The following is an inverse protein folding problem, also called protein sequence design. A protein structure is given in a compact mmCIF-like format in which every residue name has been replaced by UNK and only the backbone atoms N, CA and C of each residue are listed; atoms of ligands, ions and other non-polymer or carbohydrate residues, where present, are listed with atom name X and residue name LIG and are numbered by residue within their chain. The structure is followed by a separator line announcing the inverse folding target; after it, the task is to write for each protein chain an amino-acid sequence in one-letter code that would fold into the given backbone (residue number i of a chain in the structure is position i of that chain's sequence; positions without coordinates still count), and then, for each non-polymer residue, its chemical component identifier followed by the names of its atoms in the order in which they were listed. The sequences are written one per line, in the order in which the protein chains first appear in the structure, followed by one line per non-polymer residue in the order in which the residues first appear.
data_IF_605618812075
#
_entry.id   IF_605618812075
#
_cell.length_a   1.000
_cell.length_b   1.000
_cell.length_c   1.000
_cell.angle_alpha   90.00
_cell.angle_beta   90.00
_cell.angle_gamma   90.00
#
_symmetry.space_group_name_H-M   'P 1'
#
loop_
_entity.id
_entity.type
_entity.pdbx_description
1 polymer ?
#
# COMPACT_ATOMS: atom_id res chain seq x y z
N UNK A 1 121.47 -21.73 50.08
CA UNK A 1 121.09 -22.24 48.87
C UNK A 1 120.23 -22.68 48.71
N UNK A 2 120.46 -23.88 48.87
CA UNK A 2 119.51 -25.28 48.57
C UNK A 2 118.01 -24.92 49.59
N UNK A 3 117.81 -24.39 50.81
CA UNK A 3 116.90 -24.27 51.63
C UNK A 3 115.97 -23.36 50.79
N UNK A 4 116.31 -22.09 50.55
CA UNK A 4 115.50 -21.04 49.68
C UNK A 4 114.86 -21.87 48.31
N UNK A 5 115.53 -22.83 47.26
CA UNK A 5 114.88 -23.28 46.42
C UNK A 5 113.63 -24.00 46.51
N UNK A 6 114.08 -24.87 47.59
CA UNK A 6 113.10 -25.77 48.50
C UNK A 6 111.73 -25.07 48.57
N UNK A 7 111.75 -23.73 49.24
CA UNK A 7 110.93 -22.69 49.87
C UNK A 7 109.81 -22.10 48.19
N UNK A 8 110.85 -21.80 47.52
CA UNK A 8 110.61 -21.15 46.38
C UNK A 8 109.47 -22.16 45.33
N UNK A 9 109.92 -23.25 45.69
CA UNK A 9 109.27 -24.47 45.27
C UNK A 9 107.89 -25.25 45.31
N UNK A 10 107.92 -24.82 46.67
CA UNK A 10 107.03 -25.46 47.26
C UNK A 10 105.71 -24.72 47.26
N UNK A 11 105.98 -22.91 47.38
CA UNK A 11 105.16 -22.03 47.56
C UNK A 11 104.36 -22.14 45.34
N UNK A 12 105.04 -22.49 44.51
CA UNK A 12 104.93 -22.09 43.56
C UNK A 12 104.01 -23.61 43.04
N UNK A 13 104.25 -24.68 43.63
CA UNK A 13 103.46 -25.74 43.94
C UNK A 13 101.61 -25.33 44.55
N UNK A 14 102.10 -24.63 45.38
CA UNK A 14 100.75 -24.58 45.95
C UNK A 14 99.39 -23.31 45.11
N UNK A 15 100.36 -22.09 44.51
CA UNK A 15 99.79 -21.30 43.80
C UNK A 15 99.12 -22.42 42.58
N UNK A 16 99.92 -22.94 42.30
CA UNK A 16 99.34 -23.36 41.05
C UNK A 16 98.45 -25.04 41.37
N UNK A 17 98.57 -25.22 42.90
CA UNK A 17 97.42 -26.49 42.80
C UNK A 17 95.98 -24.84 43.42
N UNK A 18 96.43 -24.22 43.97
CA UNK A 18 94.92 -23.30 44.16
C UNK A 18 94.72 -22.22 42.83
N UNK A 19 95.17 -22.21 41.99
CA UNK A 19 94.83 -21.85 40.92
C UNK A 19 93.79 -23.15 40.20
N UNK A 20 94.49 -24.45 39.66
CA UNK A 20 94.20 -25.42 39.16
C UNK A 20 93.04 -25.62 39.96
N UNK A 21 92.42 -25.62 41.45
CA UNK A 21 91.35 -26.50 42.01
C UNK A 21 89.92 -24.91 41.77
N UNK A 22 90.48 -23.82 41.74
CA UNK A 22 89.91 -22.45 41.54
C UNK A 22 89.03 -22.49 40.19
N UNK A 23 90.07 -22.74 38.87
CA UNK A 23 89.53 -23.47 37.76
C UNK A 23 88.79 -24.55 37.61
N UNK A 24 88.88 -25.59 38.22
CA UNK A 24 87.84 -26.54 38.26
C UNK A 24 86.52 -26.66 38.92
N UNK A 25 86.53 -25.62 39.74
CA UNK A 25 85.51 -25.23 40.73
C UNK A 25 84.88 -24.34 39.60
N UNK A 26 85.35 -23.34 39.30
CA UNK A 26 84.63 -22.41 38.15
C UNK A 26 83.91 -23.37 36.93
N UNK A 27 84.48 -24.21 36.30
CA UNK A 27 84.02 -25.01 35.30
C UNK A 27 82.72 -26.00 36.00
N UNK A 28 83.49 -26.62 36.76
CA UNK A 28 81.86 -26.75 37.31
C UNK A 28 80.52 -26.31 37.56
N UNK A 29 80.36 -25.03 38.02
CA UNK A 29 79.57 -24.58 38.16
C UNK A 29 78.42 -23.64 36.78
N UNK A 30 79.69 -23.61 36.00
CA UNK A 30 79.34 -23.21 34.51
C UNK A 30 79.08 -24.37 33.49
N UNK A 31 79.11 -25.72 34.12
CA UNK A 31 78.85 -26.88 33.29
C UNK A 31 77.10 -26.73 34.15
N UNK A 32 77.19 -27.17 35.14
CA UNK A 32 75.82 -27.34 35.83
C UNK A 32 74.47 -26.39 35.33
N UNK A 33 74.84 -24.95 35.36
CA UNK A 33 74.23 -24.18 34.52
C UNK A 33 73.78 -24.02 33.30
N UNK A 34 75.18 -25.03 32.35
CA UNK A 34 74.74 -25.03 31.06
C UNK A 34 73.66 -26.20 31.10
N UNK A 35 73.70 -27.73 31.51
CA UNK A 35 73.29 -28.01 31.81
C UNK A 35 71.82 -27.87 32.48
N UNK A 36 71.95 -27.07 33.55
CA UNK A 36 70.08 -26.53 33.95
C UNK A 36 69.56 -26.25 32.57
N UNK A 37 70.14 -24.77 31.79
CA UNK A 37 69.77 -24.49 30.69
C UNK A 37 69.27 -25.07 29.64
N UNK A 38 69.76 -26.52 29.16
CA UNK A 38 69.63 -27.29 28.54
C UNK A 38 68.54 -28.02 28.83
N UNK A 39 68.67 -28.96 29.94
CA UNK A 39 67.19 -29.07 30.75
C UNK A 39 65.77 -28.09 30.34
N UNK A 40 65.92 -26.86 31.23
CA UNK A 40 64.93 -26.01 30.72
C UNK A 40 64.56 -26.03 29.33
N UNK A 41 65.70 -26.28 28.43
CA UNK A 41 65.16 -25.54 26.96
C UNK A 41 64.85 -27.01 26.30
N UNK A 42 65.38 -27.91 26.69
CA UNK A 42 64.49 -29.39 26.11
C UNK A 42 62.84 -29.34 26.74
N UNK A 43 62.67 -29.21 28.14
CA UNK A 43 61.02 -28.89 28.63
C UNK A 43 60.27 -28.00 27.95
N UNK A 44 60.85 -26.81 27.22
CA UNK A 44 59.99 -25.85 26.45
C UNK A 44 59.79 -26.09 25.18
N UNK A 45 60.98 -27.14 24.82
CA UNK A 45 60.89 -27.92 22.92
C UNK A 45 59.70 -28.94 23.59
N UNK A 46 59.86 -29.72 24.36
CA UNK A 46 58.36 -31.08 25.02
C UNK A 46 57.29 -30.05 24.87
N UNK A 47 57.12 -28.82 25.27
CA UNK A 47 55.97 -28.35 25.99
C UNK A 47 55.41 -27.44 24.65
N UNK A 48 56.10 -27.15 23.48
CA UNK A 48 55.70 -26.60 22.52
C UNK A 48 55.41 -27.49 21.42
N UNK A 49 55.99 -28.84 21.19
CA UNK A 49 55.66 -29.86 20.50
C UNK A 49 53.98 -30.24 21.03
N UNK A 50 53.87 -30.26 22.99
CA UNK A 50 52.72 -31.21 22.95
C UNK A 50 51.86 -30.07 22.33
N UNK A 51 51.77 -28.73 22.20
CA UNK A 51 50.75 -27.55 22.13
C UNK A 51 50.59 -27.58 20.87
N UNK A 52 51.87 -27.69 20.08
CA UNK A 52 51.27 -28.28 18.30
C UNK A 52 50.32 -29.18 18.29
N UNK A 53 50.52 -30.45 18.32
CA UNK A 53 49.40 -31.25 18.48
C UNK A 53 48.12 -30.99 18.87
N UNK A 54 47.89 -30.22 19.84
CA UNK A 54 46.79 -29.93 20.22
C UNK A 54 46.06 -28.79 19.59
N UNK A 55 47.10 -27.84 18.85
CA UNK A 55 46.87 -27.65 17.73
C UNK A 55 46.26 -28.07 16.48
N UNK A 56 47.03 -29.25 15.90
CA UNK A 56 46.57 -29.57 14.72
C UNK A 56 45.54 -30.89 15.26
N UNK A 57 45.06 -31.08 16.56
CA UNK A 57 43.75 -31.81 16.82
C UNK A 57 42.67 -30.85 16.65
N UNK A 58 43.00 -29.74 17.52
CA UNK A 58 41.19 -28.58 17.16
C UNK A 58 41.37 -28.42 15.55
N UNK A 59 42.50 -27.94 14.82
CA UNK A 59 42.01 -27.99 13.59
C UNK A 59 41.53 -29.27 12.74
N UNK A 60 41.96 -31.05 13.05
CA UNK A 60 40.77 -31.42 12.62
C UNK A 60 39.73 -31.78 13.18
N UNK A 61 39.36 -31.39 14.21
CA UNK A 61 38.06 -31.41 15.37
C UNK A 61 37.53 -30.09 14.50
N UNK A 62 37.56 -29.18 13.67
CA UNK A 62 37.48 -28.23 13.48
C UNK A 62 37.00 -28.02 12.05
N UNK A 63 37.61 -29.04 11.05
CA UNK A 63 37.63 -29.34 9.58
C UNK A 63 36.64 -30.29 9.86
N UNK A 64 36.30 -31.00 10.88
CA UNK A 64 35.07 -32.25 10.67
C UNK A 64 33.88 -31.73 11.21
N UNK A 65 34.25 -30.74 12.13
CA UNK A 65 32.63 -30.08 12.15
C UNK A 65 32.27 -28.79 11.18
N UNK A 66 33.42 -28.61 10.34
CA UNK A 66 32.71 -27.34 8.89
C UNK A 66 32.29 -28.75 7.56
N UNK A 67 32.85 -29.68 8.00
CA UNK A 67 32.59 -30.77 6.87
C UNK A 67 31.16 -31.34 7.21
N UNK A 68 31.14 -31.61 8.44
CA UNK A 68 29.17 -32.26 8.71
C UNK A 68 28.67 -31.05 8.86
N UNK A 69 28.86 -29.58 9.11
CA UNK A 69 27.81 -28.58 9.05
C UNK A 69 27.68 -28.21 7.55
N UNK A 70 28.47 -28.17 6.42
CA UNK A 70 27.96 -28.62 5.41
C UNK A 70 27.34 -29.54 4.62
N UNK A 71 27.48 -30.76 4.90
CA UNK A 71 26.72 -31.84 4.64
C UNK A 71 25.10 -31.97 5.38
N UNK A 72 25.08 -31.23 6.38
CA UNK A 72 23.69 -31.15 7.11
C UNK A 72 23.29 -30.02 6.48
N UNK A 73 23.43 -28.62 6.13
CA UNK A 73 23.16 -28.03 4.97
C UNK A 73 23.18 -28.66 3.80
N UNK A 74 23.80 -28.84 3.28
CA UNK A 74 23.42 -29.86 2.12
C UNK A 74 22.41 -30.67 1.88
N UNK A 75 22.50 -31.74 3.17
CA UNK A 75 21.03 -32.68 3.73
C UNK A 75 19.67 -31.93 3.74
N UNK A 76 19.75 -30.29 4.76
CA UNK A 76 18.46 -29.61 4.29
C UNK A 76 18.46 -29.54 2.61
N UNK A 77 17.82 -29.73 1.67
CA UNK A 77 17.20 -29.68 0.97
C UNK A 77 16.06 -28.88 1.23
N UNK A 78 15.67 -27.45 1.84
CA UNK A 78 14.53 -27.16 1.61
C UNK A 78 13.41 -27.85 0.44
N UNK A 79 12.45 -28.99 0.44
CA UNK A 79 11.92 -29.30 -0.24
C UNK A 79 11.06 -28.05 -0.99
N UNK A 80 11.37 -28.61 -2.63
CA UNK A 80 10.90 -27.72 -3.44
C UNK A 80 9.43 -27.11 -3.10
N UNK A 81 8.62 -28.04 -2.95
CA UNK A 81 7.39 -27.51 -2.62
C UNK A 81 7.08 -26.96 -0.76
N UNK A 82 8.46 -26.35 -0.06
CA UNK A 82 8.60 -25.71 0.51
C UNK A 82 8.97 -24.16 0.35
N UNK A 83 9.69 -24.19 -1.00
CA UNK A 83 10.25 -22.93 -1.41
C UNK A 83 8.91 -22.73 -2.41
N UNK A 84 8.35 -23.37 -3.06
CA UNK A 84 7.05 -23.15 -3.74
C UNK A 84 6.37 -22.39 -2.78
N UNK A 85 5.66 -22.73 -1.56
CA UNK A 85 4.93 -22.23 -0.88
C UNK A 85 5.54 -20.84 0.31
N UNK A 86 6.13 -20.60 0.18
CA UNK A 86 7.29 -19.59 0.70
C UNK A 86 6.82 -18.70 -0.74
N UNK A 87 7.66 -18.81 -1.82
CA UNK A 87 7.47 -17.73 -3.00
C UNK A 87 5.73 -17.62 -3.09
N UNK A 88 4.76 -18.30 -3.43
CA UNK A 88 3.54 -18.06 -3.04
C UNK A 88 3.07 -17.05 -2.25
N UNK A 89 3.36 -17.39 -0.58
CA UNK A 89 3.55 -16.53 0.25
C UNK A 89 4.14 -15.14 0.01
N UNK A 90 5.59 -15.05 -0.22
CA UNK A 90 5.81 -13.62 -1.07
C UNK A 90 5.06 -13.06 -1.59
N UNK A 91 4.76 -13.94 -2.99
CA UNK A 91 4.31 -12.73 -4.13
C UNK A 91 2.44 -12.80 -3.85
N UNK A 92 1.88 -13.14 -2.89
CA UNK A 92 0.83 -13.29 -2.28
C UNK A 92 0.45 -12.03 -1.09
N UNK A 93 1.59 -11.76 -0.53
CA UNK A 93 1.76 -10.56 0.61
C UNK A 93 2.34 -9.44 -0.57
N UNK A 94 3.02 -9.13 -1.50
CA UNK A 94 3.65 -8.74 -2.22
C UNK A 94 2.19 -7.57 -3.56
N UNK A 95 1.38 -8.67 -3.64
CA UNK A 95 -0.06 -8.33 -4.52
C UNK A 95 -0.80 -7.30 -3.29
N UNK A 96 -1.16 -7.97 -2.05
CA UNK A 96 -1.89 -7.70 -1.08
C UNK A 96 -1.61 -5.89 -0.26
N UNK A 97 -0.03 -5.90 -0.75
CA UNK A 97 0.60 -4.69 -0.48
C UNK A 97 0.47 -3.84 -0.82
N UNK A 98 0.36 -4.31 -2.48
CA UNK A 98 0.10 -3.13 -4.03
C UNK A 98 -1.18 -3.04 -3.77
N UNK A 99 -2.04 -3.61 -4.04
CA UNK A 99 -3.36 -3.36 -3.50
C UNK A 99 -3.70 -2.36 -2.54
N UNK A 100 -3.26 -2.29 -1.25
CA UNK A 100 -3.72 -1.51 -0.31
C UNK A 100 -2.37 -0.03 0.12
N UNK A 101 -1.62 -0.16 -0.99
CA UNK A 101 -0.74 0.75 -1.32
C UNK A 101 -1.44 1.72 -2.28
N UNK A 102 -2.20 1.12 -3.37
CA UNK A 102 -2.44 1.89 -4.22
C UNK A 102 -4.03 2.44 -3.40
N UNK A 103 -4.61 2.11 -2.52
CA UNK A 103 -5.92 2.29 -1.98
C UNK A 103 -5.75 3.35 -1.34
N UNK A 104 -4.96 3.00 -0.66
CA UNK A 104 -4.35 4.33 0.52
C UNK A 104 -3.97 6.00 -0.01
N UNK A 105 -3.23 5.65 -0.89
CA UNK A 105 -2.76 6.74 -2.11
C UNK A 105 -4.06 7.79 -3.04
N UNK A 106 -4.60 6.77 -3.46
CA UNK A 106 -5.56 6.79 -4.56
C UNK A 106 -7.62 7.87 -3.23
N UNK A 107 -7.42 7.11 -2.17
CA UNK A 107 -8.68 7.14 -1.46
C UNK A 107 -8.96 8.69 -1.35
N UNK A 108 -7.82 9.43 -0.89
CA UNK A 108 -8.07 10.82 -0.43
C UNK A 108 -8.82 11.70 -2.09
N UNK A 109 -8.29 10.97 -2.72
CA UNK A 109 -8.75 11.75 -3.78
C UNK A 109 -10.78 11.32 -4.26
N UNK A 110 -10.95 10.64 -4.02
CA UNK A 110 -12.47 10.08 -4.45
C UNK A 110 -13.33 10.96 -3.20
N UNK A 111 -14.23 11.04 -3.82
CA UNK A 111 -15.28 11.91 -3.10
C UNK A 111 -16.61 11.85 -3.45
N UNK A 112 -17.25 12.02 -2.01
CA UNK A 112 -18.54 11.36 -2.41
C UNK A 112 -19.59 12.81 -2.62
N UNK A 113 -20.70 12.83 -3.47
CA UNK A 113 -21.79 13.53 -3.88
C UNK A 113 -22.89 13.58 -3.76
N UNK A 114 -23.45 14.35 -2.47
CA UNK A 114 -24.96 14.47 -1.82
C UNK A 114 -25.62 15.21 -2.79
N UNK A 115 -26.80 14.83 -3.11
CA UNK A 115 -27.41 15.18 -3.94
C UNK A 115 -28.78 16.30 -2.85
N UNK A 116 -29.27 16.88 -2.65
CA UNK A 116 -29.91 17.71 -1.57
C UNK A 116 -31.17 18.81 -2.81
N UNK A 117 -32.36 18.58 -2.67
CA UNK A 117 -33.37 19.48 -3.10
C UNK A 117 -34.49 20.31 -1.66
N UNK A 118 -34.77 21.30 -2.12
CA UNK A 118 -36.16 21.77 -0.92
C UNK A 118 -36.97 21.45 -1.39
N UNK A 119 -37.62 20.60 -1.17
CA UNK A 119 -38.79 19.65 -1.62
C UNK A 119 -40.41 20.76 -0.56
N UNK A 120 -41.45 20.58 -1.02
CA UNK A 120 -42.31 21.47 -0.26
C UNK A 120 -42.70 20.22 1.11
N UNK A 121 -43.16 21.45 1.70
CA UNK A 121 -43.80 20.94 3.19
C UNK A 121 -45.09 20.66 3.07
N UNK A 122 -46.10 20.15 3.10
CA UNK A 122 -47.19 19.87 3.01
C UNK A 122 -48.07 19.73 4.14
N UNK A 123 -48.88 20.49 4.70
CA UNK A 123 -50.05 20.76 5.70
C UNK A 123 -51.24 20.44 5.11
N UNK A 124 -51.91 19.14 5.77
CA UNK A 124 -53.53 19.15 5.71
C UNK A 124 -54.31 20.14 5.90
N UNK A 125 -55.48 21.07 5.26
CA UNK A 125 -56.08 22.20 6.07
C UNK A 125 -56.87 21.60 5.47
N UNK A 126 -58.22 22.02 6.23
CA UNK A 126 -59.70 21.65 5.69
C UNK A 126 -60.25 22.98 5.57
N UNK A 127 -60.80 22.95 4.28
CA UNK A 127 -61.59 24.06 3.68
C UNK A 127 -62.84 23.21 3.35
N UNK A 128 -63.90 24.59 2.92
CA UNK A 128 -65.01 24.33 2.49
C UNK A 128 -64.89 24.19 0.94
N UNK A 129 -65.77 23.41 0.39
CA UNK A 129 -65.56 23.23 -0.65
C UNK A 129 -66.60 24.09 -1.74
N UNK A 130 -66.96 24.78 -1.33
CA UNK A 130 -68.37 25.47 -1.57
C UNK A 130 -67.75 27.15 -1.24
N UNK A 131 -66.29 27.35 -0.77
CA UNK A 131 -66.45 28.65 -0.21
C UNK A 131 -67.14 29.30 0.34
N UNK A 132 -67.76 30.46 -0.26
CA UNK A 132 -68.02 31.79 0.51
C UNK A 132 -69.95 31.17 0.25
N UNK A 133 -70.55 30.58 -0.74
CA UNK A 133 -71.72 30.13 -1.49
C UNK A 133 -72.85 30.49 -0.12
N UNK A 134 -73.92 31.65 -0.83
CA UNK A 134 -74.78 31.89 0.19
C UNK A 134 -75.61 30.80 0.45
N UNK A 135 -75.79 29.87 -0.45
CA UNK A 135 -76.37 28.54 0.12
C UNK A 135 -75.81 27.71 0.78
N UNK A 136 -74.58 27.37 0.14
CA UNK A 136 -73.83 25.79 0.52
C UNK A 136 -72.75 26.24 2.15
N UNK A 137 -72.58 27.51 1.96
CA UNK A 137 -71.17 27.90 3.26
C UNK A 137 -71.50 26.90 4.60
N UNK A 138 -73.06 27.12 4.72
CA UNK A 138 -73.50 26.79 6.40
C UNK A 138 -73.51 25.03 6.81
N UNK A 139 -73.66 24.42 5.46
CA UNK A 139 -73.55 22.94 5.47
C UNK A 139 -72.35 22.09 6.31
N UNK A 140 -71.63 23.07 6.79
CA UNK A 140 -70.54 22.38 7.34
C UNK A 140 -69.76 21.36 6.65
N UNK A 141 -69.42 21.55 5.57
CA UNK A 141 -68.61 20.50 4.41
C UNK A 141 -67.31 20.80 4.65
N UNK A 142 -66.30 20.15 4.57
CA UNK A 142 -65.23 20.23 5.00
C UNK A 142 -63.96 18.77 4.34
N UNK A 143 -63.18 19.60 3.46
CA UNK A 143 -62.75 18.38 2.54
C UNK A 143 -61.11 18.89 2.52
N UNK A 144 -60.19 17.27 3.08
CA UNK A 144 -59.16 18.24 3.38
C UNK A 144 -58.64 17.91 1.73
N UNK A 145 -57.50 19.58 2.33
CA UNK A 145 -56.77 19.80 0.96
C UNK A 145 -55.50 20.02 1.39
N UNK A 146 -54.28 19.86 0.63
CA UNK A 146 -53.03 20.09 0.74
C UNK A 146 -52.20 21.60 0.64
N UNK A 147 -51.99 21.98 1.34
CA UNK A 147 -51.21 23.83 1.29
C UNK A 147 -50.07 22.91 1.64
N UNK A 148 -49.16 24.14 0.70
CA UNK A 148 -47.78 24.02 1.09
C UNK A 148 -47.74 25.17 2.16
N UNK A 149 -46.80 24.88 3.15
CA UNK A 149 -46.57 25.72 4.42
C UNK A 149 -45.32 26.09 4.29
N UNK A 150 -44.07 25.89 3.69
CA UNK A 150 -42.92 26.13 2.92
C UNK A 150 -41.70 25.26 2.20
N UNK A 151 -40.66 24.70 2.35
CA UNK A 151 -39.99 23.93 1.68
C UNK A 151 -39.05 23.50 2.86
N UNK A 152 -38.61 22.17 2.88
CA UNK A 152 -37.42 21.78 3.65
C UNK A 152 -35.95 21.17 3.11
N UNK A 153 -35.08 21.37 3.54
CA UNK A 153 -34.34 20.30 2.63
C UNK A 153 -33.55 19.18 2.60
N UNK A 154 -33.94 18.33 1.88
CA UNK A 154 -33.80 17.07 2.12
C UNK A 154 -33.24 16.28 1.33
N UNK A 155 -32.33 15.61 1.47
CA UNK A 155 -31.15 14.44 0.61
C UNK A 155 -31.70 13.38 0.02
N UNK A 156 -31.79 13.75 -1.93
CA UNK A 156 -32.54 13.01 -2.54
C UNK A 156 -31.94 11.94 -3.59
N UNK A 157 -30.77 12.31 -3.23
CA UNK A 157 -29.18 11.27 -4.28
C UNK A 157 -27.95 11.50 -3.72
N UNK A 158 -27.67 10.39 -4.14
CA UNK A 158 -25.63 10.25 -3.67
C UNK A 158 -25.08 10.05 -4.63
N UNK A 159 -23.81 9.70 -5.23
CA UNK A 159 -23.00 9.68 -6.10
C UNK A 159 -21.37 9.37 -5.59
N UNK A 160 -20.58 9.01 -6.44
CA UNK A 160 -19.09 9.50 -6.73
C UNK A 160 -18.67 10.52 -7.51
N UNK A 161 -17.46 11.10 -6.95
CA UNK A 161 -16.63 11.63 -8.09
C UNK A 161 -15.28 11.21 -7.44
N UNK A 162 -14.30 11.77 -8.66
CA UNK A 162 -13.10 12.45 -7.80
C UNK A 162 -12.46 13.21 -8.31
N UNK A 163 -11.55 14.02 -7.71
CA UNK A 163 -10.66 15.06 -8.17
C UNK A 163 -9.36 14.76 -9.14
N UNK A 164 -9.25 15.81 -10.40
CA UNK A 164 -8.65 15.62 -11.43
C UNK A 164 -7.58 16.65 -11.28
N UNK A 165 -7.87 17.68 -10.90
CA UNK A 165 -6.87 19.04 -10.24
C UNK A 165 -6.79 19.30 -8.94
N UNK A 166 -5.34 20.01 -8.82
CA UNK A 166 -5.46 20.55 -7.30
C UNK A 166 -6.37 21.69 -6.86
N UNK A 167 -6.36 22.73 -7.97
CA UNK A 167 -7.78 23.52 -7.33
C UNK A 167 -9.36 22.91 -7.42
N UNK A 168 -9.57 22.02 -8.20
CA UNK A 168 -10.89 21.34 -7.26
C UNK A 168 -12.20 21.20 -8.75
N UNK A 169 -11.35 20.18 -9.49
CA UNK A 169 -12.02 20.14 -10.59
C UNK A 169 -12.00 18.51 -10.36
N UNK A 170 -13.36 18.21 -10.40
CA UNK A 170 -13.82 16.72 -10.05
C UNK A 170 -14.50 16.21 -11.41
N UNK A 171 -13.78 15.10 -11.74
CA UNK A 171 -15.01 13.92 -12.38
C UNK A 171 -15.84 13.13 -11.69
N UNK A 172 -17.27 12.90 -12.39
CA UNK A 172 -18.47 12.30 -12.25
C UNK A 172 -19.34 11.78 -13.29
N UNK A 173 -20.66 10.94 -12.98
CA UNK A 173 -21.23 11.09 -13.68
C UNK A 173 -22.41 11.98 -14.10
N UNK A 174 -22.92 11.99 -15.44
CA UNK A 174 -24.29 13.53 -15.94
C UNK A 174 -25.23 12.63 -14.79
N UNK A 175 -25.57 11.60 -14.37
CA UNK A 175 -26.79 11.26 -13.72
C UNK A 175 -26.29 11.66 -12.45
N UNK A 176 -25.27 11.50 -11.86
CA UNK A 176 -25.52 11.80 -10.66
C UNK A 176 -25.89 13.71 -10.07
N UNK A 177 -25.41 14.57 -10.90
CA UNK A 177 -25.47 15.49 -11.40
C UNK A 177 -26.67 16.19 -12.41
N UNK A 178 -27.21 15.49 -12.98
CA UNK A 178 -28.58 15.50 -13.81
C UNK A 178 -29.56 17.29 -13.53
N UNK A 179 -29.79 17.16 -12.13
CA UNK A 179 -30.42 18.43 -11.83
C UNK A 179 -30.24 19.40 -11.54
N UNK A 180 -30.56 20.82 -12.27
CA UNK A 180 -30.10 21.65 -12.29
C UNK A 180 -30.80 22.72 -10.99
N UNK A 181 -31.64 22.28 -10.46
CA UNK A 181 -32.56 22.77 -9.78
C UNK A 181 -32.25 22.58 -8.00
N UNK A 182 -30.85 21.39 -8.26
CA UNK A 182 -30.20 20.64 -7.24
C UNK A 182 -29.10 21.50 -6.67
N UNK A 183 -28.91 21.47 -5.39
CA UNK A 183 -28.09 21.71 -4.38
C UNK A 183 -26.52 20.57 -3.94
N UNK A 184 -25.43 20.64 -4.80
CA UNK A 184 -24.51 19.67 -4.58
C UNK A 184 -23.71 20.48 -3.74
N UNK A 185 -23.06 18.93 -3.10
CA UNK A 185 -22.48 19.32 -1.73
C UNK A 185 -21.43 17.78 -1.76
N UNK A 186 -20.07 18.65 -1.81
CA UNK A 186 -19.32 17.33 -1.98
C UNK A 186 -18.34 17.16 -0.48
N UNK A 187 -18.47 15.75 -0.01
CA UNK A 187 -18.02 15.13 1.23
C UNK A 187 -16.41 15.04 0.45
N UNK A 188 -15.36 15.48 1.58
CA UNK A 188 -14.02 14.91 1.19
C UNK A 188 -13.94 13.54 1.84
N UNK A 189 -12.51 13.03 1.81
CA UNK A 189 -11.87 11.88 2.37
C UNK A 189 -11.79 12.32 4.16
N UNK A 190 -11.57 13.34 4.14
CA UNK A 190 -11.21 14.23 5.66
C UNK A 190 -12.49 14.47 6.27
N UNK A 191 -13.43 14.35 5.76
CA UNK A 191 -15.05 14.19 6.46
C UNK A 191 -15.44 15.81 6.21
N UNK A 192 -14.55 16.77 5.19
CA UNK A 192 -14.69 18.22 4.94
C UNK A 192 -16.10 18.32 4.04
N UNK A 193 -17.12 19.34 3.83
CA UNK A 193 -17.66 19.38 3.22
C UNK A 193 -17.59 20.94 2.41
N UNK A 194 -18.15 20.70 1.15
CA UNK A 194 -17.82 21.74 0.14
C UNK A 194 -18.94 21.75 -1.00
N UNK A 195 -19.42 23.06 -0.91
CA UNK A 195 -20.90 23.15 -2.03
C UNK A 195 -19.59 23.19 -3.78
N UNK A 196 -20.36 22.33 -4.10
CA UNK A 196 -19.80 21.80 -5.71
C UNK A 196 -20.60 22.81 -6.39
N UNK A 197 -20.03 23.73 -7.76
CA UNK A 197 -20.36 23.78 -9.31
C UNK A 197 -20.37 22.96 -9.87
N UNK A 198 -21.88 23.23 -10.73
CA UNK A 198 -21.72 21.98 -12.21
C UNK A 198 -21.03 23.11 -13.03
N UNK A 199 -19.60 22.43 -13.85
CA UNK A 199 -19.06 23.17 -14.69
C UNK A 199 -19.96 22.58 -16.25
N UNK A 200 -19.54 21.48 -16.62
CA UNK A 200 -20.41 20.85 -17.48
C UNK A 200 -20.85 19.77 -17.58
N UNK A 201 -22.02 19.36 -18.36
CA UNK A 201 -22.58 17.74 -18.43
C UNK A 201 -22.30 17.37 -20.05
N UNK A 202 -21.81 16.28 -19.95
CA UNK A 202 -22.01 15.57 -21.24
C UNK A 202 -23.45 14.56 -21.59
N UNK A 203 -24.23 15.06 -22.64
CA UNK A 203 -25.29 14.34 -22.88
C UNK A 203 -25.36 13.01 -23.86
N UNK A 204 -24.40 12.03 -24.16
CA UNK A 204 -23.82 11.54 -24.76
C UNK A 204 -22.93 10.31 -24.55
N UNK A 205 -22.17 10.89 -22.93
CA UNK A 205 -21.49 9.78 -22.38
C UNK A 205 -21.61 9.85 -20.96
N UNK A 206 -22.69 10.54 -20.24
CA UNK A 206 -23.07 10.22 -19.29
C UNK A 206 -21.43 10.85 -18.44
N UNK A 207 -20.94 12.00 -18.58
CA UNK A 207 -19.85 12.48 -17.88
C UNK A 207 -20.01 13.78 -17.64
N UNK A 208 -19.66 13.52 -16.46
CA UNK A 208 -19.95 15.52 -15.75
C UNK A 208 -18.38 16.22 -15.46
N UNK A 209 -18.21 17.24 -15.10
CA UNK A 209 -17.56 18.06 -14.46
C UNK A 209 -18.01 18.89 -13.28
N UNK A 210 -17.40 18.31 -12.09
CA UNK A 210 -18.02 19.73 -11.09
C UNK A 210 -16.61 20.68 -10.96
N UNK A 211 -17.16 21.56 -9.98
CA UNK A 211 -15.71 22.23 -9.10
C UNK A 211 -15.70 22.33 -7.63
N UNK A 212 -15.08 22.20 -7.11
CA UNK A 212 -15.01 22.95 -5.71
C UNK A 212 -13.74 24.07 -5.28
N UNK A 213 -13.84 24.82 -4.42
CA UNK A 213 -12.92 25.74 -4.02
C UNK A 213 -11.71 25.08 -3.14
N UNK A 214 -10.62 25.20 -3.04
CA UNK A 214 -9.54 25.08 -2.18
C UNK A 214 -8.64 24.24 -2.94
N UNK A 215 -7.36 23.83 -2.14
CA UNK A 215 -6.30 23.63 -2.47
C UNK A 215 -6.58 21.82 -2.02
N UNK A 216 -6.45 20.81 -3.11
CA UNK A 216 -6.85 19.18 -3.04
C UNK A 216 -5.55 18.41 -3.63
N UNK A 217 -5.67 17.02 -3.03
CA UNK A 217 -4.92 16.26 -3.84
C UNK A 217 -5.71 15.07 -4.83
N UNK A 218 -5.45 15.47 -6.15
CA UNK A 218 -5.86 15.07 -7.47
C UNK A 218 -5.49 13.58 -7.69
N UNK A 219 -6.46 12.46 -8.65
CA UNK A 219 -5.92 11.42 -9.10
C UNK A 219 -5.56 11.72 -10.54
N UNK A 220 -4.03 10.77 -10.53
CA UNK A 220 -3.49 10.92 -11.79
C UNK A 220 -4.13 10.01 -12.92
N UNK A 221 -4.49 10.66 -13.93
CA UNK A 221 -5.51 10.32 -15.00
C UNK A 221 -4.59 8.99 -15.80
N UNK A 222 -4.65 7.95 -16.14
CA UNK A 222 -4.25 6.76 -16.93
C UNK A 222 -4.38 7.15 -18.52
N UNK A 223 -4.31 6.02 -19.23
CA UNK A 223 -4.22 5.63 -20.83
C UNK A 223 -5.39 4.54 -20.91
N UNK A 224 -6.64 4.66 -21.32
CA UNK A 224 -7.39 3.33 -21.16
C UNK A 224 -7.18 2.95 -22.57
N UNK A 225 -6.27 3.63 -23.61
CA UNK A 225 -6.05 2.95 -24.53
C UNK A 225 -5.42 1.64 -24.35
N UNK A 226 -4.42 1.55 -23.64
CA UNK A 226 -3.71 0.71 -22.97
C UNK A 226 -4.18 -0.45 -22.53
N UNK A 227 -5.55 -0.44 -21.73
CA UNK A 227 -6.15 -1.47 -20.86
C UNK A 227 -6.37 -2.37 -21.70
N UNK A 228 -5.91 -3.62 -20.98
CA UNK A 228 -6.07 -4.99 -21.46
C UNK A 228 -6.79 -6.05 -20.96
N UNK A 229 -7.42 -7.14 -21.40
CA UNK A 229 -8.02 -7.98 -20.68
C UNK A 229 -7.62 -8.89 -19.50
N UNK A 230 -8.20 -9.12 -18.41
CA UNK A 230 -7.37 -9.86 -17.33
C UNK A 230 -6.32 -8.66 -16.44
N UNK A 231 -6.60 -7.36 -17.04
CA UNK A 231 -5.71 -6.35 -15.95
C UNK A 231 -6.71 -6.36 -15.05
N UNK A 232 -5.70 -6.26 -13.56
CA UNK A 232 -6.51 -5.67 -12.63
C UNK A 232 -6.71 -4.64 -12.31
N UNK A 233 -7.88 -4.36 -11.37
CA UNK A 233 -8.52 -3.03 -11.05
C UNK A 233 -9.09 -2.84 -9.78
N UNK A 234 -9.22 -1.46 -9.92
CA UNK A 234 -10.17 -1.41 -8.15
C UNK A 234 -10.76 -0.72 -8.50
N UNK A 235 -12.15 -0.69 -8.05
CA UNK A 235 -13.28 0.67 -8.38
C UNK A 235 -13.23 0.79 -6.91
N UNK A 236 -13.86 2.52 -6.54
CA UNK A 236 -13.53 3.40 -5.23
C UNK A 236 -14.41 3.86 -5.70
N UNK A 237 -15.53 4.16 -4.54
CA UNK A 237 -16.57 4.87 -4.26
C UNK A 237 -17.34 4.85 -2.55
N UNK A 238 -18.27 5.43 -2.93
CA UNK A 238 -18.94 5.23 -1.62
C UNK A 238 -20.46 5.44 -2.20
N UNK A 239 -21.01 3.91 -1.30
CA UNK A 239 -21.73 3.25 -1.21
C UNK A 239 -22.79 3.73 -0.74
N UNK A 240 -23.92 4.25 -1.01
CA UNK A 240 -24.86 4.62 -0.50
C UNK A 240 -24.82 5.97 0.36
N UNK A 241 -23.90 6.65 -0.25
CA UNK A 241 -23.12 7.52 0.77
C UNK A 241 -23.38 7.39 2.14
N UNK A 242 -23.30 6.49 2.91
CA UNK A 242 -23.21 5.90 4.25
C UNK A 242 -21.65 5.74 4.34
N UNK A 243 -21.13 4.26 3.21
CA UNK A 243 -20.19 3.69 3.60
C UNK A 243 -18.72 4.38 2.68
N UNK A 244 -18.32 5.51 2.93
CA UNK A 244 -17.26 6.16 2.61
C UNK A 244 -16.46 5.17 2.31
N UNK A 245 -15.60 5.26 1.08
CA UNK A 245 -14.25 4.63 0.72
C UNK A 245 -14.39 3.04 0.42
N UNK A 246 -15.54 2.58 0.11
CA UNK A 246 -16.03 1.41 -0.76
C UNK A 246 -15.10 0.96 -1.68
N UNK A 247 -14.58 -0.31 -1.21
CA UNK A 247 -13.27 -0.55 -2.57
C UNK A 247 -13.67 -1.82 -2.88
N UNK A 248 -13.99 -2.03 -4.06
CA UNK A 248 -13.92 -3.87 -4.87
C UNK A 248 -12.57 -3.69 -6.37
N UNK A 249 -12.13 -4.76 -5.81
CA UNK A 249 -11.24 -5.46 -6.75
C UNK A 249 -11.74 -6.33 -7.92
N UNK A 250 -10.84 -6.25 -8.69
CA UNK A 250 -11.64 -7.17 -10.04
C UNK A 250 -10.45 -7.06 -10.96
N UNK A 251 -10.99 -7.87 -12.33
CA UNK A 251 -10.17 -7.58 -13.89
C UNK A 251 -11.01 -6.66 -14.87
N UNK A 252 -9.96 -6.43 -15.60
CA UNK A 252 -10.97 -5.89 -17.37
C UNK A 252 -11.77 -7.05 -17.55
N UNK A 253 -13.22 -7.30 -18.11
CA UNK A 253 -13.70 -8.93 -18.39
C UNK A 253 -14.11 -8.68 -19.56
N UNK A 254 -13.82 -7.34 -20.22
CA UNK A 254 -14.40 -6.83 -21.31
C UNK A 254 -13.94 -5.36 -21.73
N UNK A 255 -14.00 -5.35 -23.33
CA UNK A 255 -13.32 -3.95 -23.66
C UNK A 255 -14.72 -3.77 -24.88
N UNK A 256 -14.62 -2.25 -25.24
CA UNK A 256 -15.44 -1.64 -26.22
C UNK A 256 -16.73 -1.82 -26.48
N UNK A 257 -17.48 -2.26 -25.19
CA UNK A 257 -18.85 -2.72 -24.87
C UNK A 257 -19.73 -1.43 -25.80
N UNK A 258 -20.91 -1.71 -25.87
CA UNK A 258 -21.99 -0.81 -26.13
C UNK A 258 -23.26 -0.92 -24.94
N UNK A 259 -23.81 -0.72 -24.31
CA UNK A 259 -24.74 -0.62 -22.81
C UNK A 259 -25.26 0.37 -23.51
N UNK A 260 -26.68 -0.16 -22.69
CA UNK A 260 -28.11 0.25 -22.36
C UNK A 260 -28.11 0.98 -20.82
N UNK A 261 -28.04 2.03 -20.46
CA UNK A 261 -27.99 2.66 -19.12
C UNK A 261 -29.12 3.48 -18.72
N UNK A 262 -30.18 2.92 -17.95
CA UNK A 262 -31.39 3.74 -17.14
C UNK A 262 -31.23 4.58 -16.02
N UNK A 263 -31.41 5.76 -16.43
CA UNK A 263 -31.42 5.93 -15.02
C UNK A 263 -32.53 6.23 -13.69
N UNK A 264 -32.28 6.84 -12.73
CA UNK A 264 -33.51 6.95 -11.82
C UNK A 264 -34.56 7.44 -11.89
N UNK A 265 -35.11 8.28 -13.16
CA UNK A 265 -36.46 8.74 -13.93
C UNK A 265 -36.87 7.78 -15.17
N UNK A 266 -35.95 6.83 -15.50
CA UNK A 266 -36.07 5.92 -16.73
C UNK A 266 -35.82 6.01 -18.23
N UNK A 267 -34.75 7.21 -18.11
CA UNK A 267 -34.01 7.59 -19.08
C UNK A 267 -32.86 6.69 -19.67
N UNK A 268 -33.53 6.19 -21.24
CA UNK A 268 -31.97 5.11 -21.38
C UNK A 268 -31.05 5.85 -22.11
N UNK A 269 -30.12 5.96 -22.09
CA UNK A 269 -29.16 6.60 -22.92
C UNK A 269 -28.06 5.11 -23.25
N UNK A 270 -27.53 5.54 -24.68
CA UNK A 270 -26.55 4.36 -24.93
C UNK A 270 -25.45 4.68 -24.65
N UNK A 271 -24.47 4.19 -24.12
CA UNK A 271 -23.14 4.54 -23.64
C UNK A 271 -22.23 3.56 -24.41
N UNK A 272 -21.26 4.06 -25.29
CA UNK A 272 -20.78 3.18 -26.63
C UNK A 272 -19.03 3.26 -25.88
N UNK A 273 -18.40 2.09 -25.95
CA UNK A 273 -16.76 2.28 -25.73
C UNK A 273 -16.29 1.28 -24.29
N UNK A 274 -17.34 1.42 -23.68
CA UNK A 274 -17.04 0.77 -22.01
C UNK A 274 -16.42 -0.31 -21.66
N UNK A 275 -15.78 -0.13 -20.68
CA UNK A 275 -14.91 -1.17 -20.21
C UNK A 275 -15.93 -2.34 -19.37
N UNK A 276 -15.69 -3.00 -19.72
CA UNK A 276 -16.47 -4.24 -19.02
C UNK A 276 -15.26 -4.72 -17.43
N UNK A 277 -16.23 -5.37 -16.05
CA UNK A 277 -15.23 -5.20 -15.30
C UNK A 277 -16.17 -6.22 -14.32
N UNK A 278 -15.52 -7.26 -14.01
CA UNK A 278 -16.37 -8.13 -12.53
C UNK A 278 -15.92 -7.42 -11.19
N UNK A 279 -15.41 -6.29 -11.01
CA UNK A 279 -15.14 -5.70 -9.75
C UNK A 279 -16.38 -5.19 -9.77
N UNK A 280 -16.65 -5.47 -8.26
CA UNK A 280 -18.32 -4.93 -7.85
C UNK A 280 -18.66 -3.64 -7.80
N UNK A 281 -19.82 -2.94 -8.58
CA UNK A 281 -19.88 -1.49 -9.18
C UNK A 281 -21.89 -1.67 -8.42
N UNK A 282 -21.73 -0.74 -7.72
CA UNK A 282 -23.29 -0.87 -7.32
C UNK A 282 -23.58 0.91 -6.81
N UNK A 283 -24.65 0.75 -6.50
CA UNK A 283 -25.44 2.21 -6.25
C UNK A 283 -24.61 3.23 -5.05
N UNK A 284 -24.29 4.24 -5.39
CA UNK A 284 -22.98 4.89 -4.75
C UNK A 284 -21.83 5.33 -5.58
N UNK A 285 -21.11 3.72 -6.18
CA UNK A 285 -19.98 3.83 -6.33
C UNK A 285 -19.86 4.77 -7.80
N UNK A 286 -21.29 4.78 -8.73
CA UNK A 286 -21.46 5.31 -10.11
C UNK A 286 -20.70 6.96 -9.50
N UNK A 287 -19.78 7.33 -11.34
CA UNK A 287 -18.90 8.63 -10.93
C UNK A 287 -18.00 8.28 -10.21
N UNK A 288 -17.32 7.06 -9.79
CA UNK A 288 -16.14 6.69 -9.07
C UNK A 288 -15.38 6.42 -10.16
N UNK A 289 -14.01 6.26 -9.39
CA UNK A 289 -12.55 5.69 -10.43
C UNK A 289 -12.54 4.39 -10.62
N UNK A 290 -12.25 4.26 -11.66
CA UNK A 290 -11.80 2.43 -12.02
C UNK A 290 -10.57 2.77 -11.85
N UNK A 291 -9.12 2.07 -11.37
CA UNK A 291 -8.05 2.20 -11.33
C UNK A 291 -6.96 1.15 -11.11
N UNK A 292 -6.03 1.29 -12.43
CA UNK A 292 -5.12 0.16 -12.40
C UNK A 292 -4.00 0.00 -11.22
N UNK A 293 -3.10 -0.95 -11.54
CA UNK A 293 -2.31 -1.15 -10.41
C UNK A 293 -1.43 -0.55 -10.30
N UNK A 294 -1.23 0.73 -11.55
CA UNK A 294 -0.28 1.83 -11.42
C UNK A 294 -0.81 2.70 -10.30
N UNK A 295 -2.27 2.56 -9.57
CA UNK A 295 -2.61 3.68 -9.37
C UNK A 295 -3.18 5.04 -10.35
N UNK A 296 -3.30 4.47 -11.43
CA UNK A 296 -3.94 5.34 -12.55
C UNK A 296 -5.21 5.34 -12.86
N UNK A 297 -5.65 6.19 -13.12
CA UNK A 297 -7.65 6.13 -13.26
C UNK A 297 -7.65 5.72 -14.52
N UNK A 298 -8.08 4.46 -15.10
CA UNK A 298 -8.56 4.11 -16.00
C UNK A 298 -9.93 3.95 -16.51
N UNK A 299 -10.58 4.53 -15.51
CA UNK A 299 -12.55 4.60 -16.21
C UNK A 299 -13.34 5.36 -14.97
N UNK A 300 -14.63 5.70 -15.63
CA UNK A 300 -15.70 5.93 -14.51
C UNK A 300 -16.11 5.14 -14.31
N UNK A 301 -16.48 4.36 -13.62
CA UNK A 301 -17.68 3.70 -13.06
C UNK A 301 -19.20 4.15 -13.49
N UNK A 302 -19.92 3.26 -13.97
CA UNK A 302 -21.14 3.87 -14.33
C UNK A 302 -22.56 3.20 -14.09
N UNK A 303 -22.20 1.74 -14.13
CA UNK A 303 -23.85 1.09 -14.60
C UNK A 303 -22.65 -0.79 -13.86
N UNK A 304 -24.43 -1.16 -14.14
CA UNK A 304 -24.31 -3.04 -13.40
C UNK A 304 -24.85 -3.47 -14.40
N UNK A 305 -25.41 -4.70 -14.78
CA UNK A 305 -26.39 -5.38 -15.06
C UNK A 305 -27.32 -5.65 -14.16
N UNK A 306 -28.83 -5.14 -13.65
CA UNK A 306 -29.50 -5.59 -13.14
C UNK A 306 -29.64 -7.35 -13.02
N UNK A 307 -29.66 -7.63 -11.61
CA UNK A 307 -29.54 -9.11 -11.70
C UNK A 307 -28.56 -9.93 -12.21
N UNK A 308 -27.87 -9.52 -12.43
CA UNK A 308 -26.40 -10.06 -12.73
C UNK A 308 -25.20 -9.70 -11.65
N UNK A 309 -24.96 -10.96 -11.30
CA UNK A 309 -23.58 -10.52 -10.68
C UNK A 309 -22.40 -10.26 -11.40
N UNK A 310 -21.04 -9.70 -10.83
CA UNK A 310 -19.82 -9.46 -11.91
C UNK A 310 -20.03 -9.03 -13.41
N UNK A 311 -21.04 -8.10 -13.50
CA UNK A 311 -20.78 -7.52 -14.95
C UNK A 311 -21.49 -5.83 -14.46
N UNK A 312 -20.65 -5.51 -14.97
CA UNK A 312 -20.01 -3.83 -14.44
C UNK A 312 -19.07 -3.39 -15.58
N UNK A 313 -19.44 -1.33 -15.63
CA UNK A 313 -19.16 -0.80 -16.68
C UNK A 313 -18.48 0.03 -15.93
N UNK A 314 -17.63 0.63 -16.65
CA UNK A 314 -17.13 2.13 -17.00
C UNK A 314 -16.60 2.37 -17.84
N UNK A 315 -16.52 3.65 -17.82
CA UNK A 315 -16.57 5.06 -19.22
C UNK A 315 -15.02 4.96 -19.26
N UNK A 316 -14.23 5.06 -20.13
CA UNK A 316 -12.88 4.89 -20.37
C UNK A 316 -12.39 6.02 -19.89
N UNK A 317 -11.54 6.15 -19.81
CA UNK A 317 -10.57 7.43 -18.94
C UNK A 317 -10.40 8.66 -20.03
N UNK A 318 -9.75 8.29 -21.50
CA UNK A 318 -9.53 9.11 -22.17
C UNK A 318 -10.65 9.92 -22.93
N UNK A 319 -11.92 9.39 -23.03
CA UNK A 319 -13.42 9.70 -23.22
C UNK A 319 -13.39 11.13 -22.59
N UNK A 320 -13.29 11.20 -20.87
CA UNK A 320 -13.39 11.72 -20.57
C UNK A 320 -12.26 13.12 -20.65
N UNK A 321 -11.05 12.77 -20.99
CA UNK A 321 -9.86 13.72 -21.34
C UNK A 321 -10.17 14.29 -22.23
N UNK A 322 -10.53 13.64 -23.29
CA UNK A 322 -10.87 14.42 -24.50
C UNK A 322 -11.95 15.63 -24.64
N UNK A 323 -12.91 15.25 -23.39
CA UNK A 323 -14.20 16.26 -23.38
C UNK A 323 -13.42 17.57 -22.15
N UNK A 324 -12.59 17.52 -21.55
CA UNK A 324 -11.65 18.08 -20.84
C UNK A 324 -10.79 18.99 -20.93
N UNK A 325 -10.35 18.68 -22.38
CA UNK A 325 -9.22 19.48 -23.26
C UNK A 325 -10.33 20.51 -23.78
N UNK A 326 -11.70 20.08 -24.48
CA UNK A 326 -12.57 20.90 -25.06
C UNK A 326 -13.64 21.90 -24.56
N UNK A 327 -13.27 21.37 -22.56
CA UNK A 327 -14.10 22.48 -21.84
C UNK A 327 -13.36 23.77 -20.64
N UNK A 328 -12.06 22.97 -20.73
CA UNK A 328 -11.24 24.00 -20.02
C UNK A 328 -10.51 24.50 -20.85
N UNK A 329 -10.12 24.63 -22.15
CA UNK A 329 -9.29 25.87 -23.03
C UNK A 329 -10.24 26.18 -23.76
N UNK A 330 -11.69 26.34 -23.37
CA UNK A 330 -12.30 27.68 -23.66
C UNK A 330 -12.54 28.55 -22.66
#
# INVERSE_FOLDING_TARGET
MYRILSSVLTLAILLLLVGASSFYIGTGLMMKKLSSQETSFNEKIASLEQQLNDVNSQLQNGQKQITQLSIDTLNSHIPTAELQRRQEVIVQQSKEDTLTNIVERTTPGVVSIVVSKDVPQLEVVYQNPFGDDPFFKNFGFQVPVYRQKGTIRQKVGAGTGFLITRDGYILTNKHVVDDSAAIYTVLLANGDQKQAKVIYRDSNQDIALIKIDGSHTPLMLGDSTTSKLGETVVAIGNALGEYNNSVSVGIISGLDRTIQAADSRGRIETIKGVIQTDAAINRGNSGGPLINLEGKVIGINVATVAGSNNISFAIPINIAKSILVSVLEK
#
